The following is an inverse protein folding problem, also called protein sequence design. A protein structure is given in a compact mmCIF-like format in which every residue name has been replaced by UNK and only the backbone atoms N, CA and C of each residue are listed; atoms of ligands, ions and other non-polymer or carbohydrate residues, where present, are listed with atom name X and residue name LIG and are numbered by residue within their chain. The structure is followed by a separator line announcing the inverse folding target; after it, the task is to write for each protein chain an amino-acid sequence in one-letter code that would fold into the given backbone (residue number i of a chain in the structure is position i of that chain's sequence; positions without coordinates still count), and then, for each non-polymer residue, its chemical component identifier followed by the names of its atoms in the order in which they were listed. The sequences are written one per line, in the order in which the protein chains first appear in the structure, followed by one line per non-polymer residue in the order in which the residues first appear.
data_IF_320387620203
#
_entry.id   IF_320387620203
#
_cell.length_a   1.000
_cell.length_b   1.000
_cell.length_c   1.000
_cell.angle_alpha   90.00
_cell.angle_beta   90.00
_cell.angle_gamma   90.00
#
_symmetry.space_group_name_H-M   'P 1'
#
loop_
_entity.id
_entity.type
_entity.pdbx_description
1 polymer ?
#
# COMPACT_ATOMS: atom_id res chain seq x y z
N UNK A 1 21.89 4.24 -17.76
CA UNK A 1 20.72 5.32 -17.70
C UNK A 1 20.43 4.50 -16.51
N UNK A 2 19.81 5.83 -15.78
CA UNK A 2 19.27 5.62 -14.19
C UNK A 2 17.94 5.88 -14.09
N UNK A 3 17.17 5.34 -13.65
CA UNK A 3 15.73 5.77 -14.06
C UNK A 3 14.91 6.06 -12.21
N UNK A 4 14.29 6.71 -11.93
CA UNK A 4 14.03 7.07 -10.70
C UNK A 4 12.04 7.63 -10.24
N UNK A 5 11.54 6.18 -9.63
CA UNK A 5 9.88 6.94 -9.51
C UNK A 5 9.70 7.59 -7.50
N UNK A 6 9.57 8.88 -7.69
CA UNK A 6 9.02 8.86 -6.51
C UNK A 6 7.30 8.73 -6.39
N UNK A 7 6.57 8.33 -5.49
CA UNK A 7 5.37 8.15 -5.40
C UNK A 7 4.94 8.00 -3.74
N UNK A 8 3.32 8.61 -3.55
CA UNK A 8 3.12 8.37 -2.39
C UNK A 8 1.55 7.27 -2.65
N UNK A 9 0.54 7.36 -1.47
CA UNK A 9 -0.88 7.01 -1.81
C UNK A 9 -1.48 7.87 -2.18
N UNK A 10 -1.33 8.96 -2.36
CA UNK A 10 -2.01 10.48 -2.72
C UNK A 10 -2.14 10.57 -3.93
N UNK A 11 -0.61 9.92 -4.97
CA UNK A 11 -1.05 9.80 -6.25
C UNK A 11 -1.70 8.72 -6.61
N UNK A 12 -1.58 7.70 -6.20
CA UNK A 12 -2.59 6.55 -6.44
C UNK A 12 -3.85 6.55 -6.18
N UNK A 13 -4.18 7.64 -5.14
CA UNK A 13 -5.42 8.34 -5.02
C UNK A 13 -5.87 9.27 -6.15
N UNK A 14 -5.19 9.98 -6.89
CA UNK A 14 -5.42 10.60 -8.00
C UNK A 14 -5.22 10.30 -9.28
N UNK A 15 -4.75 9.28 -9.20
CA UNK A 15 -4.67 8.23 -10.79
C UNK A 15 -5.60 7.29 -10.65
N UNK A 16 -6.39 7.05 -9.56
CA UNK A 16 -7.35 6.10 -9.45
C UNK A 16 -9.00 7.01 -9.44
N UNK A 17 -8.62 8.43 -9.36
CA UNK A 17 -9.64 9.31 -9.53
C UNK A 17 -9.71 9.62 -11.40
N UNK A 18 -8.41 10.17 -11.84
CA UNK A 18 -8.66 10.23 -13.08
C UNK A 18 -9.33 8.94 -14.25
N UNK A 19 -8.84 7.83 -13.81
CA UNK A 19 -9.08 6.31 -14.45
C UNK A 19 -10.97 6.32 -14.04
N UNK A 20 -11.54 7.04 -13.50
CA UNK A 20 -13.13 6.96 -12.88
C UNK A 20 -13.67 8.02 -13.45
N UNK A 21 -12.97 9.19 -13.32
CA UNK A 21 -13.53 10.24 -14.66
C UNK A 21 -13.30 10.39 -15.69
N UNK A 22 -12.70 9.73 -16.21
CA UNK A 22 -12.47 9.14 -17.57
C UNK A 22 -14.04 9.23 -18.44
N UNK A 23 -14.09 9.37 -19.74
CA UNK A 23 -15.09 8.94 -20.80
C UNK A 23 -14.68 7.83 -21.11
N UNK A 24 -13.98 6.93 -20.98
CA UNK A 24 -13.64 5.53 -21.25
C UNK A 24 -14.98 4.52 -20.62
N UNK A 25 -15.04 3.50 -21.58
CA UNK A 25 -16.26 2.70 -21.00
C UNK A 25 -15.38 1.59 -20.14
N UNK A 26 -16.59 0.81 -18.95
CA UNK A 26 -16.09 0.06 -17.63
C UNK A 26 -14.78 -1.16 -18.04
N UNK A 27 -14.88 -1.77 -19.59
CA UNK A 27 -13.73 -2.24 -19.89
C UNK A 27 -12.08 -1.77 -20.50
N UNK A 28 -12.43 -0.36 -20.41
CA UNK A 28 -11.21 -0.01 -20.70
C UNK A 28 -10.63 0.53 -19.03
N UNK A 29 -11.75 0.81 -17.95
CA UNK A 29 -11.22 1.24 -16.92
C UNK A 29 -10.80 0.53 -16.16
N UNK A 30 -11.34 -0.74 -16.23
CA UNK A 30 -10.73 -2.34 -15.73
C UNK A 30 -9.38 -2.19 -16.84
N UNK A 31 -9.14 -2.19 -17.40
CA UNK A 31 -7.29 -2.42 -18.10
C UNK A 31 -6.82 -1.69 -17.10
N UNK A 32 -7.09 0.06 -17.21
CA UNK A 32 -6.20 1.16 -16.61
C UNK A 32 -6.00 1.04 -15.10
N UNK A 33 -6.72 0.56 -14.10
CA UNK A 33 -6.94 -0.08 -13.00
C UNK A 33 -5.71 -1.70 -13.07
N UNK A 34 -6.04 -1.76 -13.63
CA UNK A 34 -4.89 -3.47 -13.57
C UNK A 34 -3.84 -2.78 -13.94
N UNK A 35 -3.14 -2.19 -15.24
CA UNK A 35 -1.79 -1.08 -15.44
C UNK A 35 -1.56 -0.74 -13.60
N UNK A 36 -2.16 0.04 -13.37
CA UNK A 36 -1.70 1.13 -12.22
C UNK A 36 -1.42 -0.05 -11.19
N UNK A 37 -2.14 -0.95 -10.93
CA UNK A 37 -1.82 -2.66 -9.76
C UNK A 37 -0.28 -3.01 -10.48
N UNK A 38 -0.34 -3.30 -11.51
CA UNK A 38 0.92 -3.94 -11.88
C UNK A 38 2.11 -2.98 -11.90
N UNK A 39 2.08 -1.76 -11.64
CA UNK A 39 3.13 -0.89 -11.60
C UNK A 39 2.99 -1.04 -10.09
N UNK A 40 2.38 -0.55 -9.36
CA UNK A 40 2.75 -0.44 -8.10
C UNK A 40 3.25 -1.68 -7.57
N UNK A 41 3.19 -2.71 -7.85
CA UNK A 41 3.46 -3.88 -7.58
C UNK A 41 5.03 -4.02 -8.00
N UNK A 42 4.99 -3.53 -9.17
CA UNK A 42 6.92 -3.42 -9.86
C UNK A 42 7.41 -2.46 -8.90
N UNK A 43 6.68 -1.74 -8.61
CA UNK A 43 7.52 -0.31 -7.79
C UNK A 43 7.97 -1.00 -5.84
N UNK A 44 7.30 -1.71 -5.61
CA UNK A 44 7.11 -2.48 -4.45
C UNK A 44 7.43 -3.48 -4.33
N UNK A 45 7.90 -4.53 -5.30
CA UNK A 45 8.68 -5.64 -5.27
C UNK A 45 9.63 -5.75 -5.00
N UNK A 46 10.21 -6.91 -3.89
CA UNK A 46 12.28 -6.75 -3.62
C UNK A 46 12.60 -8.17 -5.00
N UNK A 47 11.60 -8.50 -5.57
CA UNK A 47 12.13 -9.31 -6.78
C UNK A 47 13.09 -8.61 -8.01
N UNK A 48 13.78 -9.60 -8.20
CA UNK A 48 14.60 -8.23 -9.80
C UNK A 48 13.36 -7.76 -10.75
N UNK A 49 13.76 -6.47 -10.91
CA UNK A 49 12.67 -5.40 -11.58
C UNK A 49 12.75 -6.32 -12.75
N UNK A 50 13.50 -6.72 -13.77
CA UNK A 50 13.40 -7.15 -14.93
C UNK A 50 12.44 -8.52 -15.12
N UNK A 51 13.02 -9.45 -13.80
CA UNK A 51 11.80 -10.68 -13.95
C UNK A 51 10.73 -9.95 -13.77
N UNK A 52 10.14 -8.97 -13.17
CA UNK A 52 8.69 -8.57 -12.50
C UNK A 52 8.63 -7.95 -14.04
N UNK A 53 9.20 -7.31 -14.53
CA UNK A 53 8.53 -6.12 -15.92
C UNK A 53 8.00 -7.68 -16.96
N UNK A 54 8.84 -8.55 -17.14
CA UNK A 54 8.94 -9.26 -18.63
C UNK A 54 7.64 -10.08 -17.84
N UNK A 55 7.23 -10.87 -16.62
CA UNK A 55 6.36 -11.35 -16.05
C UNK A 55 4.93 -10.52 -16.67
N UNK A 56 4.92 -9.12 -16.47
CA UNK A 56 3.74 -8.34 -16.92
C UNK A 56 3.35 -8.46 -18.73
N UNK A 57 4.54 -8.48 -19.00
CA UNK A 57 3.83 -9.25 -20.69
C UNK A 57 4.04 -10.68 -21.09
N UNK A 58 4.10 -11.52 -19.88
CA UNK A 58 4.03 -12.51 -19.90
C UNK A 58 5.25 -13.51 -20.22
N UNK A 59 6.12 -12.85 -20.37
CA UNK A 59 7.76 -13.86 -20.61
C UNK A 59 8.52 -14.11 -19.47
N UNK A 60 8.85 -15.27 -19.27
CA UNK A 60 9.66 -15.96 -18.45
C UNK A 60 11.40 -15.83 -18.33
N UNK A 61 12.11 -14.60 -17.12
CA UNK A 61 12.77 -14.26 -17.17
C UNK A 61 14.21 -15.32 -16.11
N UNK A 62 14.52 -16.63 -16.51
CA UNK A 62 14.91 -17.51 -15.58
C UNK A 62 15.56 -17.15 -14.40
N UNK A 63 16.59 -16.25 -14.48
CA UNK A 63 17.16 -15.45 -13.58
C UNK A 63 17.51 -13.96 -13.28
N UNK A 64 18.39 -13.76 -12.03
CA UNK A 64 18.54 -12.45 -11.77
C UNK A 64 19.00 -11.73 -12.68
N UNK A 65 18.96 -10.38 -13.19
CA UNK A 65 20.07 -9.61 -14.15
C UNK A 65 20.84 -8.83 -13.42
N UNK A 66 21.32 -9.23 -12.29
CA UNK A 66 22.36 -8.76 -11.84
C UNK A 66 22.63 -6.98 -11.83
N UNK A 67 22.11 -6.45 -12.28
CA UNK A 67 22.15 -4.50 -12.83
C UNK A 67 21.03 -4.05 -12.58
N UNK A 68 19.59 -4.24 -11.52
CA UNK A 68 18.97 -3.41 -10.94
C UNK A 68 19.04 -3.37 -9.68
N UNK A 69 18.48 -2.44 -9.13
CA UNK A 69 18.67 -2.16 -7.75
C UNK A 69 18.19 -2.78 -6.83
N UNK A 70 17.47 -3.86 -7.12
CA UNK A 70 17.22 -5.00 -6.14
C UNK A 70 18.17 -6.22 -5.95
N UNK A 71 18.64 -6.27 -7.58
CA UNK A 71 19.96 -7.02 -8.07
C UNK A 71 21.34 -6.79 -6.90
N UNK A 72 21.44 -5.39 -6.99
CA UNK A 72 22.62 -4.65 -6.56
C UNK A 72 22.96 -4.92 -5.16
N UNK A 73 21.50 -4.34 -4.64
CA UNK A 73 21.46 -3.64 -3.33
C UNK A 73 19.72 -4.19 -2.49
N UNK A 74 19.94 -5.66 -2.56
CA UNK A 74 18.72 -6.41 -1.73
C UNK A 74 17.89 -5.78 -0.91
N UNK A 75 16.88 -5.71 -0.97
CA UNK A 75 16.26 -4.92 0.52
C UNK A 75 16.02 -5.92 1.82
N UNK A 76 17.05 -5.60 2.53
CA UNK A 76 16.75 -5.96 4.20
C UNK A 76 15.44 -6.69 3.97
N UNK A 77 14.91 -7.49 3.69
CA UNK A 77 13.45 -8.35 4.02
C UNK A 77 13.38 -8.77 5.92
N UNK A 78 12.27 -8.12 6.30
CA UNK A 78 12.05 -8.60 7.76
C UNK A 78 10.53 -9.38 7.97
N UNK A 79 10.07 -10.00 8.94
CA UNK A 79 8.81 -10.28 9.09
C UNK A 79 7.74 -9.40 9.53
N UNK A 80 6.98 -8.64 8.54
CA UNK A 80 6.18 -7.62 8.78
C UNK A 80 4.87 -8.34 9.01
N UNK A 81 4.47 -9.89 9.66
CA UNK A 81 3.56 -10.30 9.90
C UNK A 81 2.79 -9.83 10.84
N UNK A 82 3.28 -9.07 11.99
CA UNK A 82 2.06 -8.21 13.49
C UNK A 82 2.13 -7.02 12.46
N UNK A 83 2.87 -6.38 12.25
CA UNK A 83 2.89 -4.89 11.88
C UNK A 83 1.72 -4.62 10.54
N UNK A 84 1.57 -5.69 9.54
CA UNK A 84 0.51 -6.00 8.75
C UNK A 84 -0.62 -6.44 9.06
N UNK A 85 -0.60 -7.09 10.53
CA UNK A 85 -2.08 -7.14 11.46
C UNK A 85 -2.12 -6.06 12.15
N UNK A 86 -1.39 -5.15 12.76
CA UNK A 86 -1.17 -3.81 13.45
C UNK A 86 -2.01 -2.82 12.43
N UNK A 87 -1.37 -3.10 11.15
CA UNK A 87 -2.04 -1.78 10.37
C UNK A 87 -3.57 -2.47 9.93
N UNK A 88 -3.44 -3.60 9.71
CA UNK A 88 -4.92 -3.62 8.91
C UNK A 88 -6.34 -4.12 10.17
N UNK A 89 -6.07 -4.51 11.71
CA UNK A 89 -6.43 -3.92 12.66
C UNK A 89 -7.02 -2.76 13.02
N UNK A 90 -6.16 -1.85 12.76
CA UNK A 90 -6.08 -0.12 12.59
C UNK A 90 -7.06 0.28 11.95
N UNK A 91 -7.08 0.12 10.36
CA UNK A 91 -7.95 0.21 9.19
C UNK A 91 -9.07 -0.16 9.35
N UNK A 92 -9.36 -1.09 10.34
CA UNK A 92 -10.78 -2.15 10.17
C UNK A 92 -11.59 -1.57 11.58
N UNK A 93 -10.58 -1.34 12.60
CA UNK A 93 -11.40 -0.65 13.85
C UNK A 93 -11.65 0.93 13.88
N UNK A 94 -10.85 1.52 13.07
CA UNK A 94 -10.91 3.45 12.49
C UNK A 94 -12.72 3.18 11.57
N UNK A 95 -12.98 2.27 11.23
CA UNK A 95 -14.06 2.21 10.38
C UNK A 95 -14.04 2.33 9.00
N UNK A 96 -12.71 1.96 8.29
CA UNK A 96 -12.00 2.03 6.66
C UNK A 96 -12.90 3.58 5.87
N UNK A 97 -12.59 4.53 6.16
CA UNK A 97 -13.27 6.32 6.43
C UNK A 97 -12.39 6.87 6.36
N UNK A 98 -11.01 6.40 6.98
CA UNK A 98 -9.96 7.39 6.79
C UNK A 98 -8.60 7.41 5.99
N UNK A 99 -7.83 8.15 5.49
CA UNK A 99 -6.88 8.30 4.65
C UNK A 99 -5.75 7.28 5.77
N UNK A 100 -4.44 7.27 4.55
CA UNK A 100 -3.23 6.77 5.73
C UNK A 100 -2.63 7.41 6.85
N UNK A 101 -2.56 8.67 6.56
CA UNK A 101 -2.10 9.79 7.19
C UNK A 101 -2.70 9.50 8.95
N UNK A 102 -4.22 9.83 8.59
CA UNK A 102 -5.35 9.47 10.23
C UNK A 102 -4.54 7.63 10.88
N UNK A 103 -4.47 7.06 9.93
CA UNK A 103 -4.42 5.52 10.47
C UNK A 103 -2.76 5.34 11.31
N UNK A 104 -1.81 6.46 10.42
CA UNK A 104 -0.48 6.23 10.99
C UNK A 104 -0.78 6.83 12.26
N UNK A 105 -1.37 8.03 12.39
CA UNK A 105 -1.69 8.88 13.44
C UNK A 105 -2.12 7.96 14.74
N UNK A 106 -3.13 7.31 14.23
CA UNK A 106 -3.53 6.11 15.18
C UNK A 106 -2.63 5.00 15.77
N UNK A 107 -1.92 4.92 14.85
CA UNK A 107 -0.86 3.52 15.46
C UNK A 107 -0.05 3.92 15.88
N UNK A 108 0.61 5.28 16.07
CA UNK A 108 1.65 6.11 16.46
C UNK A 108 1.10 6.63 18.08
N UNK A 109 -0.18 6.65 18.44
CA UNK A 109 -0.51 7.76 19.63
C UNK A 109 -0.50 8.91 19.66
N UNK A 110 -0.90 9.47 18.36
CA UNK A 110 -0.85 11.11 18.41
C UNK A 110 -1.95 12.11 18.91
N UNK A 111 -1.98 12.74 19.66
CA UNK A 111 -2.66 13.33 20.58
C UNK A 111 -3.28 14.56 19.74
N UNK A 112 -3.20 14.09 18.28
CA UNK A 112 -4.07 15.31 17.69
C UNK A 112 -5.45 15.49 17.80
N UNK A 113 -5.96 17.02 17.74
CA UNK A 113 -7.43 17.00 18.12
C UNK A 113 -8.41 16.21 17.35
N UNK A 114 -8.12 16.03 16.09
CA UNK A 114 -9.19 15.18 15.14
C UNK A 114 -9.12 13.62 15.39
N UNK A 115 -8.01 12.78 16.44
CA UNK A 115 -7.69 11.99 16.60
C UNK A 115 -9.18 11.24 17.96
N UNK A 116 -9.25 13.01 18.85
CA UNK A 116 -9.74 12.81 19.84
C UNK A 116 -11.11 12.75 19.23
N UNK A 117 -11.56 14.16 18.71
CA UNK A 117 -13.13 13.84 18.31
C UNK A 117 -13.90 12.83 17.66
N UNK A 118 -12.84 12.02 16.76
CA UNK A 118 -13.33 10.80 16.21
C UNK A 118 -13.43 9.34 16.83
N UNK A 119 -13.03 9.79 18.06
CA UNK A 119 -13.16 8.72 19.77
C UNK A 119 -11.88 7.93 19.75
N UNK A 120 -10.65 8.06 18.44
CA UNK A 120 -9.67 6.93 18.16
C UNK A 120 -8.28 6.82 19.20
N UNK A 121 -8.75 7.67 20.03
CA UNK A 121 -7.65 7.88 21.25
C UNK A 121 -8.04 6.75 21.85
N UNK A 122 -9.40 5.55 22.30
CA UNK A 122 -9.64 4.89 22.67
C UNK A 122 -9.85 3.30 21.93
N UNK A 123 -9.41 3.62 20.74
CA UNK A 123 -9.40 2.47 19.61
C UNK A 123 -8.08 1.30 20.38
N UNK A 124 -8.94 -0.24 20.82
CA UNK A 124 -7.42 -0.75 20.84
C UNK A 124 -6.16 -0.96 20.50
N UNK A 125 -6.19 -0.39 18.96
CA UNK A 125 -4.95 0.49 17.91
C UNK A 125 -4.06 1.43 18.32
N UNK A 126 -4.91 2.14 19.00
CA UNK A 126 -3.79 3.42 19.10
C UNK A 126 -3.07 3.27 19.90
N UNK A 127 -1.60 3.55 19.52
CA UNK A 127 -0.29 3.55 19.89
C UNK A 127 0.56 2.31 19.99
N UNK A 128 0.04 1.24 19.43
CA UNK A 128 0.82 0.13 19.21
C UNK A 128 1.43 -0.19 18.13
N UNK A 129 1.85 0.84 17.18
CA UNK A 129 3.03 1.13 16.26
C UNK A 129 3.50 2.21 16.61
N UNK A 130 3.49 2.48 18.11
CA UNK A 130 5.35 3.69 18.27
C UNK A 130 6.25 3.70 17.96
N UNK A 131 6.29 2.11 18.01
CA UNK A 131 7.54 1.51 17.66
C UNK A 131 8.35 1.67 16.23
N UNK A 132 7.56 2.12 15.69
CA UNK A 132 8.06 2.60 13.87
C UNK A 132 7.43 4.18 13.21
N UNK A 133 8.59 4.60 12.79
CA UNK A 133 8.40 6.17 12.37
C UNK A 133 7.31 5.97 11.24
N UNK A 134 6.92 7.67 11.01
CA UNK A 134 5.60 7.76 10.34
C UNK A 134 6.15 6.97 8.00
N UNK A 135 7.33 7.58 8.43
CA UNK A 135 7.90 6.59 6.69
C UNK A 135 8.03 5.43 6.65
N UNK A 136 8.49 4.55 7.63
CA UNK A 136 8.32 3.49 7.64
C UNK A 136 6.83 2.75 7.72
N UNK A 137 6.14 3.34 8.41
CA UNK A 137 4.16 3.15 8.49
C UNK A 137 3.74 3.31 6.92
N UNK A 138 4.26 4.63 6.46
CA UNK A 138 3.72 4.87 5.02
C UNK A 138 3.91 3.91 3.95
N UNK A 139 5.47 3.25 4.14
CA UNK A 139 6.29 1.85 3.25
C UNK A 139 5.31 0.84 3.48
N UNK A 140 5.08 0.57 4.38
CA UNK A 140 3.76 -0.87 5.25
C UNK A 140 3.10 -0.29 4.24
N UNK A 141 2.29 0.48 4.26
CA UNK A 141 0.65 0.52 3.92
C UNK A 141 0.91 0.34 2.32
N UNK A 142 1.92 1.15 1.62
CA UNK A 142 2.26 1.46 0.14
C UNK A 142 2.23 -0.75 -0.32
N UNK A 143 2.92 -1.26 0.68
CA UNK A 143 3.44 -2.50 0.40
C UNK A 143 1.65 -3.52 0.46
N UNK A 144 1.08 -3.19 1.26
CA UNK A 144 -0.35 -3.58 1.69
C UNK A 144 -1.06 -3.99 0.56
N UNK A 145 -0.75 -1.98 -0.19
CA UNK A 145 -1.86 -1.79 -1.04
C UNK A 145 -1.33 -2.75 -2.47
N UNK A 146 -0.11 -2.53 -2.45
CA UNK A 146 1.11 -3.13 -3.69
C UNK A 146 0.23 -5.03 -3.46
N UNK A 147 0.13 -5.76 -2.42
CA UNK A 147 -0.49 -6.68 -2.22
C UNK A 147 -1.81 -7.56 -2.33
N UNK A 148 -2.62 -6.00 -2.81
CA UNK A 148 -3.94 -6.47 -2.28
C UNK A 148 -4.62 -6.89 -1.37
N UNK A 149 -4.18 -6.32 -0.54
CA UNK A 149 -4.34 -6.36 0.96
C UNK A 149 -5.45 -5.17 1.81
N UNK A 150 -4.95 -4.04 1.12
CA UNK A 150 -5.61 -3.23 1.77
C UNK A 150 -6.34 -2.24 -0.03
N UNK A 151 -7.06 -1.62 -0.12
CA UNK A 151 -7.55 -0.58 -1.02
C UNK A 151 -7.99 0.63 -0.75
N UNK A 152 -7.58 1.48 -2.02
CA UNK A 152 -7.79 2.89 -1.26
C UNK A 152 -8.97 2.93 -2.42
N UNK A 153 -9.57 4.22 -1.87
CA UNK A 153 -10.99 4.48 -2.43
C UNK A 153 -10.52 5.62 -2.79
N UNK A 154 -11.00 6.00 -4.21
CA UNK A 154 -10.79 7.07 -5.32
C UNK A 154 -11.06 8.39 -4.63
N UNK A 155 -12.60 8.59 -4.35
CA UNK A 155 -13.26 9.80 -3.35
C UNK A 155 -12.34 10.46 -2.68
N UNK A 156 -12.45 10.17 -1.55
CA UNK A 156 -11.68 10.92 -0.47
C UNK A 156 -9.96 10.02 0.01
N UNK A 157 -9.66 9.14 -0.68
CA UNK A 157 -8.54 8.30 -0.27
C UNK A 157 -8.80 7.39 0.80
N UNK A 158 -10.11 6.59 1.19
CA UNK A 158 -9.81 5.93 2.10
C UNK A 158 -9.14 4.76 2.10
N UNK A 159 -8.65 4.11 3.30
CA UNK A 159 -8.21 2.66 3.41
C UNK A 159 -9.38 1.75 3.80
N UNK A 160 -9.75 0.78 2.85
CA UNK A 160 -10.51 -0.51 2.38
C UNK A 160 -9.63 -1.61 3.03
N UNK A 161 -10.12 -2.92 3.73
CA UNK A 161 -9.87 -4.14 3.93
C UNK A 161 -9.99 -4.68 2.33
N UNK A 162 -9.72 -5.44 1.94
CA UNK A 162 -9.91 -6.67 0.51
C UNK A 162 -10.11 -7.95 1.59
N UNK A 163 -10.87 -8.64 0.36
CA UNK A 163 -11.06 -10.29 0.91
C UNK A 163 -9.45 -10.82 1.46
N UNK A 164 -8.23 -10.54 0.87
CA UNK A 164 -7.15 -11.09 1.12
C UNK A 164 -6.65 -10.71 2.82
N UNK A 165 -7.16 -9.58 2.68
CA UNK A 165 -6.57 -9.07 4.51
C UNK A 165 -7.38 -10.02 5.88
N UNK A 166 -8.21 -10.65 5.20
CA UNK A 166 -9.33 -11.54 6.27
C UNK A 166 -8.01 -13.12 6.92
N UNK A 167 -6.96 -13.10 5.50
CA UNK A 167 -6.20 -13.97 6.27
C UNK A 167 -5.08 -13.86 6.72
N UNK A 168 -4.72 -12.73 6.76
CA UNK A 168 -3.54 -11.89 7.56
C UNK A 168 -3.98 -11.99 8.90
N UNK A 169 -5.58 -10.90 9.32
CA UNK A 169 -5.95 -10.78 10.51
C UNK A 169 -5.92 -11.94 11.49
N UNK A 170 -6.29 -13.26 10.50
CA UNK A 170 -6.84 -14.17 11.36
C UNK A 170 -5.33 -15.20 11.98
N UNK A 171 -4.00 -15.00 11.13
CA UNK A 171 -2.69 -15.65 11.65
C UNK A 171 -2.21 -17.05 10.70
#
# INVERSE_FOLDING_TARGET
AEAWLCYGLGDVVLLKQMIEQSEAGEDRKRLERRKLDQLLGYCESTQCRRQVLLAGFGEVYPHDCGNCDNCMSPAEAWDATETAQKALSCVYRSGQRFGVNHVIDVLRGSESVRIRQCGHDHLTTYGIGKDLDATTWRSVFRQLVACGLLEVEAEFGSLRLTEGSRAVLRG
#
